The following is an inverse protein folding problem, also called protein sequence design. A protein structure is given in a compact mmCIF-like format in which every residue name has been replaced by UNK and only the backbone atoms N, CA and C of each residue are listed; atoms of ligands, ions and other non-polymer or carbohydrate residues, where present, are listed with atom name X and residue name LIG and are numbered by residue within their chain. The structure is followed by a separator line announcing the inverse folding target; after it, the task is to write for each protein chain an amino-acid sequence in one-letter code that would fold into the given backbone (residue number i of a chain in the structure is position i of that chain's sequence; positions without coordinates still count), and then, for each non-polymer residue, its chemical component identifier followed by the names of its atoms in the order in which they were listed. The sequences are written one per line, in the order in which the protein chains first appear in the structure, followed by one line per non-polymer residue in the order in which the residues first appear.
data_IF_516585655633
#
_entry.id   IF_516585655633
#
_cell.length_a   1.000
_cell.length_b   1.000
_cell.length_c   1.000
_cell.angle_alpha   90.00
_cell.angle_beta   90.00
_cell.angle_gamma   90.00
#
_symmetry.space_group_name_H-M   'P 1'
#
loop_
_entity.id
_entity.type
_entity.pdbx_description
1 polymer ?
#
# COMPACT_ATOMS: atom_id res chain seq x y z
N UNK A 1 3.12 -21.01 -1.43
CA UNK A 1 1.94 -20.08 -1.34
C UNK A 1 2.25 -18.99 -0.08
N UNK A 2 1.77 -17.91 0.24
CA UNK A 2 2.45 -17.26 1.32
C UNK A 2 1.33 -17.46 2.71
N UNK A 3 1.92 -17.50 3.44
CA UNK A 3 1.08 -18.11 4.64
C UNK A 3 1.93 -17.48 6.12
N UNK A 4 1.32 -15.91 7.03
CA UNK A 4 1.32 -15.14 7.60
C UNK A 4 2.87 -14.46 7.48
N UNK A 5 2.97 -14.12 6.11
CA UNK A 5 3.62 -13.09 5.06
C UNK A 5 4.94 -13.95 5.28
N UNK A 6 5.24 -15.54 5.34
CA UNK A 6 6.09 -16.07 4.70
C UNK A 6 5.92 -17.25 3.48
N UNK A 7 6.99 -17.37 2.85
CA UNK A 7 6.52 -18.03 1.45
C UNK A 7 6.59 -19.79 1.90
N UNK A 8 5.59 -20.14 1.56
CA UNK A 8 5.69 -21.73 1.99
C UNK A 8 5.52 -22.74 1.09
N UNK A 9 6.23 -23.47 0.76
CA UNK A 9 6.33 -24.45 0.03
C UNK A 9 5.18 -25.73 0.30
N UNK A 10 4.46 -25.78 -0.91
CA UNK A 10 3.42 -26.90 -1.08
C UNK A 10 3.89 -28.10 -1.57
N UNK A 11 4.52 -27.99 -3.04
CA UNK A 11 5.05 -29.08 -2.99
C UNK A 11 5.95 -28.77 -4.57
N UNK A 12 6.91 -29.81 -4.84
CA UNK A 12 7.82 -29.95 -6.09
C UNK A 12 8.49 -30.76 -6.74
N UNK A 13 8.80 -30.67 -8.18
CA UNK A 13 8.82 -31.16 -9.16
C UNK A 13 9.90 -31.22 -9.80
N UNK A 14 10.78 -31.77 -10.64
CA UNK A 14 11.81 -32.25 -11.63
C UNK A 14 10.99 -32.39 -12.37
N UNK A 15 11.59 -31.40 -13.86
CA UNK A 15 11.01 -31.24 -14.67
C UNK A 15 11.81 -32.20 -15.61
N UNK A 16 11.03 -33.10 -16.41
CA UNK A 16 12.04 -34.04 -17.43
C UNK A 16 11.29 -33.89 -19.30
N UNK A 17 11.95 -33.89 -20.20
CA UNK A 17 11.83 -33.38 -21.56
C UNK A 17 10.70 -32.40 -21.67
N UNK A 18 10.90 -31.46 -20.71
CA UNK A 18 10.15 -30.22 -20.43
C UNK A 18 8.64 -30.15 -20.03
N UNK A 19 8.67 -31.69 -19.72
CA UNK A 19 7.26 -31.50 -18.23
C UNK A 19 7.38 -31.48 -17.14
N UNK A 20 6.36 -31.88 -16.10
CA UNK A 20 6.11 -32.29 -14.91
C UNK A 20 5.16 -32.59 -14.64
N UNK A 21 5.25 -32.93 -13.33
CA UNK A 21 3.69 -33.30 -13.01
C UNK A 21 3.49 -33.57 -11.23
N UNK A 22 2.57 -32.62 -10.77
CA UNK A 22 2.34 -32.24 -9.30
C UNK A 22 1.10 -32.71 -8.73
N UNK A 23 1.07 -33.68 -7.78
CA UNK A 23 -0.33 -33.84 -7.33
C UNK A 23 -0.25 -33.54 -5.65
N UNK A 24 -1.16 -32.45 -5.50
CA UNK A 24 -1.11 -32.09 -3.96
C UNK A 24 -3.33 -32.75 -3.45
N UNK A 25 -2.78 -32.70 -2.28
CA UNK A 25 -3.97 -33.02 -1.17
C UNK A 25 -5.74 -31.98 -1.84
N UNK A 26 -6.43 -32.09 -1.36
CA UNK A 26 -7.81 -31.26 -1.44
C UNK A 26 -7.18 -29.94 -0.94
N UNK A 27 -7.70 -29.00 -1.72
CA UNK A 27 -7.75 -27.18 -0.67
C UNK A 27 -9.36 -27.16 -0.63
N UNK A 28 -9.03 -26.56 0.58
CA UNK A 28 -10.58 -25.79 1.13
C UNK A 28 -11.31 -24.69 -0.17
N UNK A 29 -10.91 -24.22 -0.11
CA UNK A 29 -10.86 -22.86 -1.09
C UNK A 29 -9.76 -22.40 -2.53
N UNK A 30 -10.02 -22.14 -3.78
CA UNK A 30 -9.29 -21.28 -4.21
C UNK A 30 -8.21 -20.82 -4.03
N UNK A 31 -7.09 -20.82 -3.91
CA UNK A 31 -6.27 -20.23 -3.39
C UNK A 31 -4.84 -19.51 -4.33
N UNK A 32 -4.58 -18.34 -4.18
CA UNK A 32 -3.56 -17.76 -5.22
C UNK A 32 -2.15 -18.34 -4.74
N UNK A 33 -1.66 -19.15 -5.69
CA UNK A 33 -0.25 -19.73 -5.52
C UNK A 33 1.05 -19.20 -6.93
N UNK A 34 2.07 -19.63 -6.27
CA UNK A 34 3.29 -19.04 -6.92
C UNK A 34 3.98 -20.23 -7.71
N UNK A 35 4.08 -20.64 -8.85
CA UNK A 35 4.88 -21.89 -9.74
C UNK A 35 5.94 -21.11 -9.64
N UNK A 36 7.46 -21.53 -9.49
CA UNK A 36 8.54 -21.08 -9.46
C UNK A 36 9.67 -22.10 -9.83
N UNK A 37 11.12 -21.70 -10.53
CA UNK A 37 11.74 -22.43 -10.84
C UNK A 37 12.78 -22.15 -9.81
N UNK A 38 13.48 -23.42 -9.31
CA UNK A 38 14.23 -23.17 -8.51
C UNK A 38 15.95 -22.27 -9.05
N UNK A 39 16.09 -21.82 -8.10
CA UNK A 39 17.54 -20.92 -8.97
C UNK A 39 17.60 -19.85 -9.74
N UNK A 40 16.24 -19.55 -9.66
CA UNK A 40 15.65 -18.78 -11.27
C UNK A 40 14.62 -17.36 -10.53
N UNK A 41 14.29 -16.26 -11.39
CA UNK A 41 13.41 -15.34 -10.85
C UNK A 41 12.42 -15.98 -11.93
N UNK A 42 12.18 -17.09 -13.15
CA UNK A 42 11.47 -17.11 -13.56
C UNK A 42 9.80 -17.85 -12.84
N UNK A 43 8.58 -17.21 -12.40
CA UNK A 43 7.60 -17.64 -12.27
C UNK A 43 5.96 -17.20 -12.54
N UNK A 44 5.16 -17.74 -12.00
CA UNK A 44 4.40 -17.51 -12.42
C UNK A 44 3.28 -18.21 -11.39
N UNK A 45 1.68 -16.72 -11.42
CA UNK A 45 0.89 -16.90 -10.11
C UNK A 45 -0.56 -17.78 -11.26
N UNK A 46 -1.09 -18.25 -10.05
CA UNK A 46 -2.10 -19.03 -10.86
C UNK A 46 -3.41 -19.15 -9.36
N UNK A 47 -3.92 -19.59 -9.72
CA UNK A 47 -5.31 -20.09 -8.49
C UNK A 47 -5.38 -21.64 -8.65
N UNK A 48 -4.72 -21.99 -7.29
CA UNK A 48 -4.67 -23.44 -7.13
C UNK A 48 -6.39 -23.89 -6.63
N UNK A 49 -7.00 -24.95 -7.26
CA UNK A 49 -7.99 -25.71 -6.70
C UNK A 49 -8.49 -26.77 -7.18
N UNK A 50 -9.32 -27.75 -6.44
CA UNK A 50 -9.79 -29.03 -6.71
C UNK A 50 -9.74 -29.15 -8.04
N UNK A 51 -9.20 -29.27 -9.53
CA UNK A 51 -9.26 -29.58 -10.40
C UNK A 51 -7.70 -30.10 -10.92
N UNK A 52 -7.63 -30.41 -12.61
CA UNK A 52 -6.60 -30.48 -13.10
C UNK A 52 -6.71 -29.36 -13.72
N UNK A 53 -5.37 -28.87 -13.62
CA UNK A 53 -4.23 -27.35 -13.85
C UNK A 53 -3.70 -27.98 -14.65
N UNK A 54 -3.65 -27.25 -15.88
CA UNK A 54 -2.79 -27.43 -16.90
C UNK A 54 -1.98 -26.02 -16.82
N UNK A 55 -0.59 -25.90 -17.08
CA UNK A 55 0.26 -25.20 -17.28
C UNK A 55 1.25 -24.80 -18.32
N UNK A 56 1.11 -23.93 -19.17
CA UNK A 56 1.74 -24.49 -20.39
C UNK A 56 2.79 -22.83 -20.37
N UNK A 57 3.86 -23.25 -21.45
CA UNK A 57 4.51 -21.77 -21.11
C UNK A 57 5.95 -22.28 -21.59
N UNK A 58 6.81 -20.88 -21.60
CA UNK A 58 8.05 -20.90 -21.73
C UNK A 58 9.21 -20.73 -20.83
N UNK A 59 10.30 -21.33 -20.61
CA UNK A 59 10.78 -21.49 -19.27
C UNK A 59 11.22 -19.71 -18.99
N UNK A 60 12.02 -19.03 -20.39
CA UNK A 60 12.71 -18.06 -19.84
C UNK A 60 11.41 -16.88 -20.24
N UNK A 61 10.20 -16.85 -19.92
CA UNK A 61 8.98 -16.35 -19.85
C UNK A 61 7.72 -17.03 -19.28
N UNK A 62 8.12 -17.45 -18.28
CA UNK A 62 6.97 -18.24 -17.18
C UNK A 62 5.51 -17.12 -17.10
N UNK A 63 6.06 -15.65 -16.63
CA UNK A 63 5.05 -15.07 -16.63
C UNK A 63 3.96 -14.91 -17.54
N UNK A 64 4.31 -15.11 -18.73
CA UNK A 64 3.53 -15.60 -19.89
C UNK A 64 2.41 -16.76 -20.03
N UNK A 65 2.43 -17.55 -18.89
CA UNK A 65 1.94 -18.86 -19.42
C UNK A 65 0.88 -19.43 -19.49
N UNK A 66 0.37 -19.66 -19.98
CA UNK A 66 -0.81 -20.29 -20.53
C UNK A 66 -1.99 -21.40 -19.32
N UNK A 67 -2.67 -20.42 -18.42
CA UNK A 67 -2.98 -21.66 -17.25
C UNK A 67 -4.30 -22.01 -17.76
N UNK A 68 -5.27 -23.06 -17.91
CA UNK A 68 -5.95 -23.71 -17.71
C UNK A 68 -6.43 -25.08 -17.10
N UNK A 69 -7.98 -25.24 -16.77
CA UNK A 69 -8.63 -26.00 -15.44
C UNK A 69 -8.59 -25.47 -14.80
N UNK A 70 -8.56 -24.12 -14.44
CA UNK A 70 -9.21 -23.41 -12.82
C UNK A 70 -9.72 -22.43 -13.40
N UNK A 71 -11.20 -23.13 -13.03
CA UNK A 71 -12.23 -21.98 -12.73
C UNK A 71 -12.29 -20.54 -12.10
N UNK A 72 -11.11 -20.40 -11.53
CA UNK A 72 -11.11 -19.27 -10.67
C UNK A 72 -9.90 -18.49 -11.18
N UNK A 73 -8.85 -19.07 -11.52
CA UNK A 73 -7.99 -18.88 -12.56
C UNK A 73 -8.98 -17.92 -13.80
N UNK A 74 -9.60 -18.31 -14.43
CA UNK A 74 -9.90 -18.23 -16.03
C UNK A 74 -11.05 -17.05 -15.61
N UNK A 75 -11.80 -16.85 -14.46
CA UNK A 75 -12.09 -15.62 -13.93
C UNK A 75 -11.34 -14.20 -13.55
N UNK A 76 -10.07 -14.65 -13.00
CA UNK A 76 -9.67 -13.88 -12.25
C UNK A 76 -8.58 -13.20 -13.62
N UNK A 77 -8.26 -14.10 -14.61
CA UNK A 77 -7.14 -13.43 -15.52
C UNK A 77 -8.18 -12.95 -17.00
N UNK A 78 -9.65 -13.21 -16.94
CA UNK A 78 -10.36 -12.58 -17.84
C UNK A 78 -10.38 -11.70 -17.10
N UNK A 79 -10.74 -10.99 -16.01
CA UNK A 79 -10.86 -9.74 -15.65
C UNK A 79 -9.75 -8.95 -15.33
N UNK A 80 -8.58 -9.59 -15.32
CA UNK A 80 -7.67 -8.83 -15.53
C UNK A 80 -6.89 -8.05 -16.87
N UNK A 81 -7.37 -8.96 -17.61
CA UNK A 81 -7.01 -8.81 -19.22
C UNK A 81 -7.99 -7.54 -20.11
N UNK A 82 -8.87 -7.14 -18.82
CA UNK A 82 -10.05 -6.23 -19.63
C UNK A 82 -9.24 -4.79 -18.49
N UNK A 83 -8.75 -5.20 -17.45
CA UNK A 83 -8.20 -3.61 -17.12
C UNK A 83 -6.98 -3.79 -17.93
N UNK A 84 -6.30 -4.65 -18.48
CA UNK A 84 -4.67 -4.77 -18.86
C UNK A 84 -5.01 -3.80 -20.82
N UNK A 85 -5.64 -3.95 -20.88
CA UNK A 85 -6.50 -3.11 -22.14
C UNK A 85 -6.45 -1.85 -22.12
N UNK A 86 -7.14 -1.62 -21.05
CA UNK A 86 -7.76 0.00 -20.32
C UNK A 86 -6.32 0.69 -20.29
N UNK A 87 -5.23 -0.49 -19.19
CA UNK A 87 -3.89 -0.17 -18.73
C UNK A 87 -3.04 1.01 -20.14
N UNK A 88 -3.35 -0.06 -21.26
CA UNK A 88 -2.51 0.12 -22.44
C UNK A 88 -2.49 1.55 -22.37
N UNK A 89 -4.55 2.24 -23.12
CA UNK A 89 -4.73 3.33 -23.63
C UNK A 89 -3.94 4.47 -22.53
N UNK A 90 -4.16 3.91 -20.99
CA UNK A 90 -3.94 5.09 -20.43
C UNK A 90 -2.34 4.80 -20.36
N UNK A 91 -1.36 4.24 -20.60
CA UNK A 91 -0.17 4.61 -21.10
C UNK A 91 0.76 5.32 -22.27
N UNK A 92 -0.31 5.04 -23.22
CA UNK A 92 0.05 6.23 -24.36
C UNK A 92 -0.28 7.39 -23.81
N UNK A 93 -1.31 7.84 -23.49
CA UNK A 93 -1.55 9.14 -22.68
C UNK A 93 -0.45 9.35 -21.93
N UNK A 94 0.11 8.73 -20.69
CA UNK A 94 0.99 9.39 -20.27
C UNK A 94 2.37 8.99 -20.51
N UNK A 95 2.99 9.01 -21.24
CA UNK A 95 3.84 9.14 -22.45
C UNK A 95 3.99 10.30 -23.10
N UNK A 96 2.45 10.66 -23.64
CA UNK A 96 2.15 12.17 -24.12
C UNK A 96 2.31 13.31 -23.34
N UNK A 97 2.02 12.43 -21.84
CA UNK A 97 2.16 13.62 -20.87
C UNK A 97 3.64 14.04 -20.36
N UNK A 98 4.22 13.11 -20.69
CA UNK A 98 5.86 13.12 -20.29
C UNK A 98 6.42 13.75 -21.39
N UNK A 99 5.85 13.50 -22.44
CA UNK A 99 6.52 14.81 -24.03
C UNK A 99 5.84 16.34 -23.51
N UNK A 100 4.80 16.39 -23.48
CA UNK A 100 4.36 17.67 -23.19
C UNK A 100 4.89 18.49 -21.81
N UNK A 101 5.15 17.43 -20.63
CA UNK A 101 5.85 17.99 -19.16
C UNK A 101 7.18 18.72 -19.77
N UNK A 102 8.19 17.88 -20.82
CA UNK A 102 9.44 17.83 -21.22
C UNK A 102 9.68 19.36 -22.34
N UNK A 103 8.76 19.32 -22.94
CA UNK A 103 8.31 20.70 -23.58
C UNK A 103 8.05 21.99 -23.13
N UNK A 104 7.59 21.63 -21.72
CA UNK A 104 7.13 22.88 -21.20
C UNK A 104 5.78 23.39 -21.62
N UNK A 105 5.28 22.24 -22.61
CA UNK A 105 3.82 22.67 -22.32
C UNK A 105 2.60 22.25 -21.79
N UNK A 106 2.56 23.66 -20.95
CA UNK A 106 2.11 22.97 -19.23
C UNK A 106 0.02 22.86 -19.37
N UNK A 107 -0.25 23.49 -21.06
CA UNK A 107 -1.55 23.61 -21.04
C UNK A 107 -1.91 21.95 -21.74
N UNK A 108 -1.14 21.57 -22.31
CA UNK A 108 -1.49 20.17 -22.80
C UNK A 108 -1.16 19.31 -21.69
N UNK A 109 0.10 19.32 -20.99
CA UNK A 109 0.27 18.29 -20.01
C UNK A 109 -0.96 18.55 -18.44
N UNK A 110 -1.64 19.37 -18.27
CA UNK A 110 -2.83 19.70 -18.08
C UNK A 110 -4.44 19.00 -18.20
N UNK A 111 -4.27 19.24 -19.49
CA UNK A 111 -5.70 18.48 -19.91
C UNK A 111 -4.88 16.91 -19.82
N UNK A 112 -3.63 16.25 -20.59
CA UNK A 112 -3.40 15.27 -20.30
C UNK A 112 -3.92 14.05 -18.70
N UNK A 113 -2.81 15.02 -18.14
CA UNK A 113 -3.17 14.63 -16.54
C UNK A 113 -4.46 14.55 -16.25
N UNK A 114 -5.50 15.30 -16.45
CA UNK A 114 -7.06 14.71 -16.19
C UNK A 114 -7.72 13.43 -17.00
N UNK A 115 -7.15 13.17 -18.05
CA UNK A 115 -7.43 11.82 -18.98
C UNK A 115 -6.71 10.61 -18.03
N UNK A 116 -5.51 11.32 -17.70
CA UNK A 116 -4.31 9.96 -16.54
C UNK A 116 -5.66 9.97 -15.58
N UNK A 117 -6.29 10.86 -14.74
CA UNK A 117 -6.79 10.74 -13.68
C UNK A 117 -8.02 9.86 -13.50
N UNK A 118 -8.93 10.16 -14.92
CA UNK A 118 -10.25 9.36 -15.55
C UNK A 118 -9.72 8.20 -15.84
N UNK A 119 -8.88 7.87 -16.37
CA UNK A 119 -8.42 5.94 -16.38
C UNK A 119 -8.48 5.67 -15.30
N UNK A 120 -7.54 6.04 -14.43
CA UNK A 120 -7.11 5.31 -12.99
C UNK A 120 -8.45 5.36 -12.26
N UNK A 121 -9.42 6.20 -12.18
CA UNK A 121 -11.02 6.32 -11.16
C UNK A 121 -11.48 4.94 -12.34
N UNK A 122 -12.02 4.62 -13.29
CA UNK A 122 -12.85 3.92 -14.25
C UNK A 122 -11.95 2.69 -13.79
N UNK A 123 -10.72 2.53 -14.09
CA UNK A 123 -9.66 1.17 -13.86
C UNK A 123 -10.45 0.77 -12.25
N UNK A 124 -10.02 1.77 -11.34
CA UNK A 124 -10.48 1.35 -9.85
C UNK A 124 -12.13 1.19 -9.60
N UNK A 125 -13.17 1.92 -10.70
CA UNK A 125 -14.62 1.55 -10.19
C UNK A 125 -14.54 -0.10 -10.61
N UNK A 126 -13.88 -0.06 -12.06
CA UNK A 126 -14.14 -1.73 -12.83
C UNK A 126 -14.20 -2.59 -11.46
N UNK A 127 -12.83 -2.81 -10.79
CA UNK A 127 -12.59 -3.31 -9.76
C UNK A 127 -13.34 -3.61 -8.60
N UNK A 128 -13.75 -2.49 -8.02
CA UNK A 128 -14.69 -2.73 -7.13
C UNK A 128 -16.07 -2.93 -7.50
N UNK A 129 -16.43 -2.88 -8.37
CA UNK A 129 -17.42 -3.37 -9.32
C UNK A 129 -17.48 -4.56 -9.96
N UNK A 130 -16.09 -5.18 -9.97
CA UNK A 130 -16.22 -6.83 -10.28
C UNK A 130 -16.34 -7.46 -8.63
N UNK A 131 -15.57 -6.77 -7.63
CA UNK A 131 -16.07 -7.20 -5.92
C UNK A 131 -17.51 -7.19 -5.57
N UNK A 132 -18.11 -6.06 -6.17
CA UNK A 132 -19.68 -6.21 -5.83
C UNK A 132 -20.48 -7.00 -6.41
N UNK A 133 -20.59 -7.59 -7.39
CA UNK A 133 -21.19 -8.18 -8.10
C UNK A 133 -21.00 -9.16 -8.26
N UNK A 134 -19.58 -9.96 -7.72
CA UNK A 134 -19.17 -11.05 -8.03
C UNK A 134 -19.02 -11.89 -6.78
N UNK A 135 -20.07 -11.83 -5.22
CA UNK A 135 -20.08 -11.98 -4.09
C UNK A 135 -19.38 -13.70 -3.76
N UNK A 136 -19.53 -14.17 -4.85
CA UNK A 136 -19.29 -15.72 -4.67
C UNK A 136 -18.10 -15.79 -5.12
N UNK A 137 -17.34 -15.04 -6.03
CA UNK A 137 -16.11 -15.49 -6.56
C UNK A 137 -15.08 -15.13 -5.96
N UNK A 138 -14.02 -16.41 -5.43
CA UNK A 138 -12.64 -16.64 -5.21
C UNK A 138 -11.36 -15.62 -5.12
N UNK A 139 -12.22 -14.96 -6.62
CA UNK A 139 -11.25 -14.18 -7.11
C UNK A 139 -11.20 -12.11 -6.22
N UNK A 140 -12.57 -12.64 -6.28
CA UNK A 140 -12.50 -10.95 -5.91
C UNK A 140 -11.86 -10.70 -4.60
N UNK A 141 -11.50 -11.32 -3.79
CA UNK A 141 -10.24 -10.67 -2.28
C UNK A 141 -8.82 -10.39 -3.13
N UNK A 142 -8.77 -11.23 -4.13
CA UNK A 142 -7.26 -10.77 -4.46
C UNK A 142 -7.27 -9.27 -5.41
N UNK A 143 -8.65 -9.64 -6.62
CA UNK A 143 -8.60 -7.78 -6.56
C UNK A 143 -8.45 -6.80 -5.50
N UNK A 144 -9.59 -6.94 -4.61
CA UNK A 144 -9.40 -5.82 -3.27
C UNK A 144 -7.90 -6.03 -2.96
N UNK A 145 -7.11 -6.85 -3.04
CA UNK A 145 -5.72 -6.49 -2.48
C UNK A 145 -5.25 -5.63 -3.28
N UNK A 146 -5.62 -5.60 -4.42
CA UNK A 146 -4.88 -4.54 -5.33
C UNK A 146 -5.20 -2.94 -5.14
N UNK A 147 -6.37 -2.90 -4.47
CA UNK A 147 -7.06 -2.00 -4.19
C UNK A 147 -6.68 -1.34 -2.61
N UNK A 148 -5.91 -1.70 -2.01
CA UNK A 148 -5.52 -1.49 -0.75
C UNK A 148 -5.36 -0.02 0.11
N UNK A 149 -4.06 0.46 -1.68
CA UNK A 149 -3.61 1.34 -1.25
C UNK A 149 -4.40 3.05 -1.84
N UNK A 150 -5.44 2.55 -2.01
CA UNK A 150 -6.31 3.94 -2.70
C UNK A 150 -7.58 4.21 -2.11
N UNK A 151 -8.35 2.94 -1.23
CA UNK A 151 -9.36 3.02 -0.94
C UNK A 151 -9.22 3.08 0.84
N UNK A 152 -10.27 3.81 1.34
CA UNK A 152 -10.50 3.66 2.82
C UNK A 152 -10.77 2.55 3.75
N UNK A 153 -10.31 2.33 4.90
CA UNK A 153 -10.63 1.11 5.44
C UNK A 153 -11.97 0.59 5.88
N UNK A 154 -13.03 2.11 5.80
CA UNK A 154 -14.31 1.59 5.90
C UNK A 154 -15.04 1.01 4.65
N UNK A 155 -14.44 1.56 3.54
CA UNK A 155 -14.61 1.15 1.93
C UNK A 155 -14.09 -0.44 1.92
N UNK A 156 -13.21 -1.06 1.96
CA UNK A 156 -12.43 -2.45 2.12
C UNK A 156 -13.57 -3.11 2.70
N UNK A 157 -13.71 -3.10 4.23
CA UNK A 157 -14.14 -3.47 5.41
C UNK A 157 -16.09 -3.47 3.80
N UNK A 158 -16.24 -2.73 3.92
CA UNK A 158 -17.70 -2.93 3.04
C UNK A 158 -17.68 -3.96 1.97
N UNK A 159 -16.96 -3.79 0.98
CA UNK A 159 -17.07 -4.89 -0.02
C UNK A 159 -16.65 -6.42 0.36
N UNK A 160 -15.50 -6.39 1.92
CA UNK A 160 -15.75 -7.78 2.33
C UNK A 160 -17.05 -8.08 2.99
N UNK A 161 -17.28 -7.00 3.67
CA UNK A 161 -18.87 -7.73 4.23
C UNK A 161 -20.12 -7.85 3.18
N UNK A 162 -19.83 -7.73 1.69
CA UNK A 162 -20.37 -7.59 0.79
C UNK A 162 -20.07 -8.88 0.06
N UNK A 163 -19.26 -9.86 0.27
CA UNK A 163 -18.79 -11.17 -0.08
C UNK A 163 -19.64 -12.31 0.45
N UNK A 164 -19.92 -13.41 -0.45
CA UNK A 164 -20.38 -14.39 0.69
C UNK A 164 -19.72 -15.00 1.47
N UNK A 165 -19.73 -15.90 2.33
CA UNK A 165 -19.51 -16.15 3.68
C UNK A 165 -18.13 -17.31 3.33
N UNK A 166 -18.19 -17.65 2.37
CA UNK A 166 -17.19 -18.89 2.02
C UNK A 166 -16.16 -18.06 1.35
N UNK A 167 -16.42 -17.23 0.55
CA UNK A 167 -15.05 -16.50 0.15
C UNK A 167 -14.90 -15.37 0.94
N UNK A 168 -15.35 -14.81 2.15
CA UNK A 168 -15.01 -13.84 2.80
C UNK A 168 -14.36 -14.58 4.27
N UNK A 169 -14.26 -15.93 4.35
CA UNK A 169 -13.35 -16.58 5.37
C UNK A 169 -12.34 -17.13 4.66
N UNK A 170 -11.93 -16.72 3.60
CA UNK A 170 -10.50 -16.95 3.04
C UNK A 170 -9.64 -16.28 3.77
N UNK A 171 -8.91 -17.13 3.54
CA UNK A 171 -6.99 -16.23 5.00
C UNK A 171 -6.84 -14.94 3.75
N UNK A 172 -6.85 -14.56 2.65
CA UNK A 172 -6.93 -13.01 1.72
C UNK A 172 -7.51 -12.06 2.45
N UNK A 173 -8.74 -13.15 2.58
CA UNK A 173 -10.24 -11.95 3.02
C UNK A 173 -10.33 -11.54 4.44
N UNK A 174 -9.62 -11.92 5.17
CA UNK A 174 -9.73 -12.25 6.50
C UNK A 174 -8.49 -11.25 7.21
N UNK A 175 -7.61 -11.51 6.28
CA UNK A 175 -6.67 -10.44 6.37
C UNK A 175 -6.60 -8.92 5.89
N UNK A 176 -7.44 -9.19 4.76
CA UNK A 176 -7.84 -7.84 3.70
C UNK A 176 -8.85 -7.08 5.23
N UNK A 177 -9.80 -7.66 5.88
CA UNK A 177 -10.83 -7.51 6.87
C UNK A 177 -10.25 -6.94 8.22
N UNK A 178 -8.86 -7.30 8.94
CA UNK A 178 -8.31 -7.19 9.72
C UNK A 178 -7.68 -5.87 9.24
N UNK A 179 -6.26 -5.64 8.13
CA UNK A 179 -5.92 -4.44 7.89
C UNK A 179 -7.12 -3.50 7.27
N UNK A 180 -8.13 -3.55 6.81
CA UNK A 180 -9.20 -2.59 6.95
C UNK A 180 -9.76 -2.05 8.34
N UNK A 181 -9.54 -2.77 9.31
CA UNK A 181 -10.37 -2.13 10.51
C UNK A 181 -9.31 -1.26 11.10
N UNK A 182 -7.93 -1.78 10.92
CA UNK A 182 -6.79 -0.70 11.49
C UNK A 182 -6.77 0.35 10.58
N UNK A 183 -6.94 0.40 9.43
CA UNK A 183 -7.21 1.48 8.89
C UNK A 183 -8.45 2.25 9.24
N UNK A 184 -9.00 2.07 9.13
CA UNK A 184 -10.57 3.00 9.58
C UNK A 184 -10.38 3.70 11.12
N UNK A 185 -9.50 2.50 11.94
CA UNK A 185 -9.36 2.99 13.17
C UNK A 185 -8.71 4.62 13.10
N UNK A 186 -7.80 5.18 11.96
CA UNK A 186 -6.71 6.01 11.67
C UNK A 186 -7.49 7.02 10.41
N UNK A 187 -8.77 6.88 10.00
CA UNK A 187 -9.17 8.01 9.25
C UNK A 187 -9.92 8.83 9.54
N UNK A 188 -9.54 9.76 8.73
CA UNK A 188 -9.96 11.43 8.61
C UNK A 188 -11.35 11.17 9.80
N UNK A 189 -11.14 12.54 10.94
CA UNK A 189 -12.43 12.50 12.36
C UNK A 189 -11.84 11.19 13.14
N UNK A 190 -11.03 10.49 13.25
CA UNK A 190 -11.28 9.72 14.49
C UNK A 190 -9.73 9.93 15.19
N UNK A 191 -10.09 9.59 16.00
CA UNK A 191 -9.22 9.89 17.52
C UNK A 191 -7.58 8.62 17.26
N UNK A 192 -6.45 9.05 16.97
CA UNK A 192 -5.23 8.78 16.79
C UNK A 192 -4.97 7.95 17.57
N UNK A 193 -4.46 6.64 17.79
CA UNK A 193 -4.05 5.59 18.54
C UNK A 193 -2.99 5.72 19.56
N UNK A 194 -2.64 6.11 20.91
CA UNK A 194 -1.68 6.30 21.29
C UNK A 194 -0.33 5.26 20.98
N UNK A 195 0.50 5.35 21.24
CA UNK A 195 1.65 4.27 21.33
C UNK A 195 2.66 4.78 21.65
N UNK A 196 4.01 4.21 22.01
CA UNK A 196 4.93 4.62 22.71
C UNK A 196 6.44 3.82 22.04
N UNK A 197 7.41 4.88 21.64
CA UNK A 197 8.64 3.96 21.31
C UNK A 197 10.16 4.97 22.16
N UNK A 198 10.80 4.44 21.53
CA UNK A 198 12.51 5.22 22.42
C UNK A 198 12.44 6.45 21.22
N UNK A 199 12.73 7.70 21.78
CA UNK A 199 13.72 8.60 21.28
C UNK A 199 15.47 8.42 21.09
N UNK A 200 15.94 9.20 20.41
CA UNK A 200 17.54 8.73 20.24
C UNK A 200 18.34 8.51 21.59
N UNK A 201 17.91 8.80 22.13
CA UNK A 201 18.51 8.79 24.04
C UNK A 201 18.11 6.65 24.71
N UNK A 202 17.44 6.30 24.18
CA UNK A 202 16.33 5.38 24.32
C UNK A 202 15.71 5.51 25.61
N UNK A 203 14.89 6.89 25.90
CA UNK A 203 13.55 6.88 26.12
C UNK A 203 12.74 6.98 25.74
N UNK A 204 11.39 5.86 26.52
CA UNK A 204 9.93 6.34 25.86
C UNK A 204 9.13 7.17 25.74
N UNK A 205 8.75 7.78 24.80
CA UNK A 205 8.08 8.75 23.89
C UNK A 205 6.77 8.50 23.78
N UNK A 206 5.78 8.84 24.60
CA UNK A 206 3.87 8.61 24.28
C UNK A 206 4.05 9.55 22.58
N UNK A 207 3.16 9.29 22.11
CA UNK A 207 2.35 9.89 20.94
C UNK A 207 1.74 10.87 21.67
N UNK A 208 0.91 11.04 22.90
CA UNK A 208 0.17 11.47 23.44
C UNK A 208 1.03 12.47 24.53
N UNK A 209 2.34 12.51 24.52
CA UNK A 209 2.95 13.80 25.35
C UNK A 209 3.34 14.60 24.84
N UNK A 210 3.01 14.43 22.70
CA UNK A 210 2.92 15.87 22.24
C UNK A 210 1.62 16.33 21.85
N UNK A 211 0.54 15.74 21.63
CA UNK A 211 -1.10 16.13 22.26
C UNK A 211 -1.16 16.97 22.45
N UNK A 212 -2.07 18.21 22.08
CA UNK A 212 -2.03 19.46 23.34
C UNK A 212 -1.44 20.44 22.42
N UNK A 213 -0.58 20.53 21.06
CA UNK A 213 -0.82 21.32 20.39
C UNK A 213 -1.62 21.88 19.40
N UNK A 214 -1.76 22.86 18.78
CA UNK A 214 -2.89 23.48 18.01
C UNK A 214 -2.99 21.97 16.49
N UNK A 215 -2.09 22.22 16.22
CA UNK A 215 -1.59 21.24 15.20
C UNK A 215 -0.60 19.86 15.33
N UNK A 216 -0.91 18.56 14.89
CA UNK A 216 0.29 17.98 15.39
C UNK A 216 0.58 17.08 14.20
N UNK A 217 1.89 17.18 13.58
CA UNK A 217 1.92 16.23 12.21
C UNK A 217 2.86 14.67 12.50
N UNK A 218 1.89 13.77 12.48
CA UNK A 218 2.46 12.46 13.27
C UNK A 218 3.45 12.05 11.73
N UNK A 219 4.80 12.17 11.57
CA UNK A 219 5.33 11.62 10.22
C UNK A 219 5.85 10.28 10.14
N UNK A 220 5.94 9.08 9.32
CA UNK A 220 6.17 8.56 9.32
C UNK A 220 6.94 8.32 7.81
N UNK A 221 8.86 7.91 8.42
CA UNK A 221 9.73 8.30 7.14
C UNK A 221 11.17 7.08 8.22
N UNK A 222 11.95 7.21 6.76
CA UNK A 222 13.26 6.57 6.90
C UNK A 222 14.40 7.43 6.22
N UNK A 223 15.38 6.48 6.93
CA UNK A 223 16.74 7.10 6.22
C UNK A 223 16.84 6.81 4.86
N UNK A 224 16.59 5.42 4.31
CA UNK A 224 16.74 4.80 3.23
C UNK A 224 15.62 5.75 1.95
N UNK A 225 14.56 5.83 2.42
CA UNK A 225 13.40 6.42 2.26
C UNK A 225 13.98 7.77 1.10
N UNK A 226 14.10 7.25 -0.46
CA UNK A 226 14.53 8.66 -0.63
C UNK A 226 13.07 9.64 -1.27
N UNK A 227 11.95 9.12 -1.57
CA UNK A 227 10.31 10.24 -1.33
C UNK A 227 10.57 11.01 0.04
N UNK A 228 10.61 10.15 1.05
CA UNK A 228 10.75 10.81 2.52
C UNK A 228 12.10 12.25 2.45
N UNK A 229 13.35 11.86 1.81
CA UNK A 229 14.09 12.69 1.94
C UNK A 229 13.84 13.76 0.91
N UNK A 230 13.06 13.49 0.34
CA UNK A 230 12.26 14.80 -0.89
C UNK A 230 11.96 15.78 -0.14
N UNK A 231 11.18 14.90 0.39
CA UNK A 231 9.68 16.30 1.12
C UNK A 231 10.44 16.58 2.41
N UNK A 232 11.17 15.99 3.65
CA UNK A 232 11.36 16.44 4.66
C UNK A 232 12.41 18.11 4.64
N UNK A 233 12.35 18.97 3.44
CA UNK A 233 12.65 20.28 3.57
C UNK A 233 11.44 20.78 3.11
N UNK A 234 10.29 20.10 2.73
CA UNK A 234 9.05 20.73 2.79
C UNK A 234 8.21 20.63 4.38
N UNK A 235 8.33 19.83 5.19
CA UNK A 235 8.02 19.89 6.33
C UNK A 235 8.84 20.83 7.43
N UNK A 236 10.68 20.64 6.98
CA UNK A 236 10.69 21.72 7.69
C UNK A 236 10.54 23.36 7.26
N UNK A 237 10.33 23.54 6.44
CA UNK A 237 9.86 24.69 5.79
C UNK A 237 8.87 25.30 6.74
N UNK A 238 7.19 24.47 6.71
CA UNK A 238 6.05 24.17 7.35
C UNK A 238 6.24 24.38 8.81
N UNK A 239 7.31 23.77 9.05
CA UNK A 239 7.75 23.61 10.57
C UNK A 239 8.10 25.10 11.09
N UNK A 240 9.23 25.86 10.54
CA UNK A 240 10.05 27.12 11.08
C UNK A 240 8.90 28.00 10.53
N UNK A 241 7.77 28.14 9.88
CA UNK A 241 7.15 28.82 9.75
C UNK A 241 6.01 28.99 10.42
N UNK A 242 5.61 27.93 11.59
CA UNK A 242 4.06 27.32 12.02
C UNK A 242 4.37 26.98 13.43
N UNK A 243 5.18 26.55 13.64
CA UNK A 243 5.88 26.18 15.07
C UNK A 243 5.62 27.12 15.76
N UNK A 244 5.87 28.20 16.03
CA UNK A 244 5.42 29.37 16.95
C UNK A 244 3.90 29.51 16.70
N UNK A 245 3.31 29.14 15.88
CA UNK A 245 1.75 29.27 15.78
C UNK A 245 1.04 27.88 16.22
N UNK A 246 1.93 27.00 17.08
CA UNK A 246 1.41 25.82 17.51
C UNK A 246 1.46 24.66 16.48
N UNK A 247 2.38 24.95 15.19
CA UNK A 247 2.50 23.29 14.71
C UNK A 247 3.51 22.41 15.24
N UNK A 248 3.28 21.39 15.30
CA UNK A 248 4.97 20.75 15.85
C UNK A 248 4.80 19.54 14.99
N UNK A 249 5.64 18.50 15.19
CA UNK A 249 6.10 17.20 14.07
C UNK A 249 6.31 16.09 15.21
N UNK A 250 6.21 15.04 14.63
CA UNK A 250 6.47 13.89 15.46
C UNK A 250 6.58 12.81 14.60
N UNK A 251 8.15 12.41 14.43
CA UNK A 251 8.76 11.62 13.57
C UNK A 251 8.78 10.00 14.25
N UNK A 252 8.08 9.23 13.15
CA UNK A 252 8.54 7.95 13.67
C UNK A 252 9.24 7.31 12.21
N UNK A 253 10.48 6.78 12.91
CA UNK A 253 11.24 6.36 12.20
C UNK A 253 11.46 5.00 11.96
N UNK A 254 11.62 4.25 10.24
CA UNK A 254 11.42 2.73 10.22
C UNK A 254 12.90 2.70 9.62
N UNK A 255 14.10 2.98 9.86
CA UNK A 255 15.26 2.41 10.24
C UNK A 255 15.36 1.41 10.68
N UNK A 256 16.84 0.49 9.87
CA UNK A 256 17.24 -0.68 11.23
C UNK A 256 18.54 -0.04 12.01
N UNK A 257 19.18 0.45 11.55
CA UNK A 257 20.32 1.17 12.42
C UNK A 257 19.97 2.39 13.13
N UNK A 258 20.40 2.77 13.92
CA UNK A 258 20.84 3.84 14.69
C UNK A 258 21.25 4.94 14.28
N UNK A 259 22.39 5.07 13.88
CA UNK A 259 23.35 5.37 12.90
C UNK A 259 22.65 6.07 11.61
N UNK A 260 22.18 5.58 10.77
CA UNK A 260 21.71 6.28 9.46
C UNK A 260 20.64 6.89 10.10
N UNK A 261 19.70 6.22 10.76
CA UNK A 261 18.40 7.19 11.61
C UNK A 261 19.05 8.76 11.84
N UNK A 262 20.15 8.41 12.81
CA UNK A 262 20.57 9.62 13.46
C UNK A 262 21.65 10.99 12.33
N UNK A 263 22.03 10.03 11.41
CA UNK A 263 22.99 10.72 10.29
C UNK A 263 21.71 11.37 9.66
N UNK A 264 20.57 10.70 9.49
CA UNK A 264 19.49 11.38 8.34
C UNK A 264 18.75 12.74 9.32
N UNK A 265 18.66 12.43 10.17
CA UNK A 265 17.68 13.75 10.93
C UNK A 265 18.66 14.99 11.38
N UNK A 266 20.36 14.46 11.28
CA UNK A 266 21.04 15.63 10.80
C UNK A 266 21.04 16.23 9.41
N UNK A 267 21.21 15.04 8.58
CA UNK A 267 21.54 15.75 7.80
C UNK A 267 20.38 16.47 6.88
N UNK A 268 19.18 16.36 6.92
CA UNK A 268 17.60 17.10 6.52
C UNK A 268 17.80 18.00 7.81
N UNK A 269 18.43 18.49 8.68
CA UNK A 269 18.05 19.29 9.77
C UNK A 269 16.63 19.33 10.51
N UNK A 270 16.15 17.59 11.12
CA UNK A 270 14.78 17.58 11.39
C UNK A 270 14.52 17.92 13.01
N UNK A 271 14.46 19.03 13.30
CA UNK A 271 14.56 19.07 14.60
C UNK A 271 13.73 19.19 15.72
N UNK A 272 12.78 18.29 15.34
CA UNK A 272 11.41 17.79 16.31
C UNK A 272 11.88 16.81 17.14
N UNK A 273 10.57 16.20 17.59
CA UNK A 273 10.92 14.82 18.56
C UNK A 273 10.83 13.79 17.55
N UNK A 274 11.65 12.69 17.59
CA UNK A 274 11.94 11.30 16.57
C UNK A 274 12.06 10.52 17.71
N UNK A 275 11.12 9.27 17.29
CA UNK A 275 11.12 7.82 17.75
C UNK A 275 11.19 6.44 17.11
N UNK A 276 11.91 5.61 17.38
CA UNK A 276 11.90 4.34 16.87
C UNK A 276 11.94 3.51 17.60
N UNK A 277 11.71 1.99 16.67
CA UNK A 277 11.88 0.59 17.44
C UNK A 277 13.09 -0.15 16.56
N UNK A 278 13.72 0.36 15.80
CA UNK A 278 14.60 0.36 14.81
C UNK A 278 13.83 -0.88 13.61
N UNK A 279 12.91 -1.87 13.57
CA UNK A 279 12.17 -3.01 13.36
C UNK A 279 11.80 -2.52 11.81
N UNK A 280 12.01 -1.61 11.36
CA UNK A 280 12.06 -1.75 10.03
C UNK A 280 10.18 -1.89 9.53
N UNK A 281 9.82 -2.19 8.61
CA UNK A 281 8.29 -2.62 8.12
C UNK A 281 7.55 -3.37 9.77
N UNK A 282 7.86 -3.90 10.31
CA UNK A 282 7.72 -3.72 11.63
C UNK A 282 7.50 -3.25 12.60
N UNK A 283 8.02 -2.48 12.61
CA UNK A 283 7.78 -1.08 13.54
C UNK A 283 6.54 -0.66 13.83
N UNK A 284 5.75 -1.22 15.26
CA UNK A 284 4.96 -1.18 15.91
C UNK A 284 3.89 0.27 16.29
N UNK A 285 3.94 1.22 16.20
CA UNK A 285 2.95 2.53 15.28
C UNK A 285 3.15 2.11 14.03
N UNK A 286 3.65 1.97 13.04
CA UNK A 286 3.93 1.63 11.50
C UNK A 286 2.33 0.46 10.94
N UNK A 287 2.59 -0.48 11.87
CA UNK A 287 1.49 -1.53 12.44
C UNK A 287 0.47 -0.94 12.55
N UNK A 288 0.24 -0.40 13.95
CA UNK A 288 -1.18 0.35 14.06
C UNK A 288 -1.60 0.81 13.51
N UNK A 289 -0.74 1.81 12.86
CA UNK A 289 -1.66 3.12 11.59
C UNK A 289 -1.61 2.61 10.49
N UNK A 290 -1.75 1.07 10.10
CA UNK A 290 -1.60 0.53 8.72
C UNK A 290 -0.93 0.94 8.34
N UNK A 291 0.17 1.22 8.34
CA UNK A 291 1.37 2.13 7.21
C UNK A 291 2.22 1.01 6.61
N UNK A 292 2.12 1.06 5.33
CA UNK A 292 2.59 0.38 4.11
C UNK A 292 3.51 0.37 3.23
N UNK A 293 3.55 1.74 3.19
CA UNK A 293 4.25 2.71 2.16
C UNK A 293 4.56 3.62 2.69
N UNK A 294 5.74 4.50 2.70
CA UNK A 294 6.62 5.68 2.91
C UNK A 294 6.84 6.53 1.85
N UNK A 295 6.77 8.12 2.50
CA UNK A 295 6.35 8.67 3.47
C UNK A 295 4.77 8.40 3.75
N UNK A 296 4.07 8.30 4.86
CA UNK A 296 3.23 8.61 5.53
C UNK A 296 2.63 9.73 6.47
N UNK A 297 1.62 10.34 6.63
CA UNK A 297 1.66 11.33 7.54
C UNK A 297 0.04 11.34 7.80
N UNK A 298 -0.34 12.10 9.35
CA UNK A 298 -1.13 11.99 9.77
C UNK A 298 -1.17 13.57 10.67
N UNK A 299 -1.86 14.59 10.09
CA UNK A 299 -2.33 15.31 10.99
C UNK A 299 -3.28 15.79 12.03
N UNK A 300 -2.77 16.11 13.02
CA UNK A 300 -3.94 15.62 14.40
C UNK A 300 -4.17 17.08 14.86
N UNK A 301 -5.39 17.28 15.62
CA UNK A 301 -5.83 18.54 16.68
C UNK A 301 -5.31 18.22 17.63
N UNK A 302 -5.55 19.65 18.29
CA UNK A 302 -4.91 19.30 19.84
C UNK A 302 -6.15 18.24 20.48
N UNK A 303 -6.97 18.01 19.96
CA UNK A 303 -7.70 16.47 20.88
C UNK A 303 -7.05 15.06 20.22
N UNK A 304 -6.01 15.12 19.57
CA UNK A 304 -5.45 13.80 19.12
C UNK A 304 -6.46 13.62 17.46
N UNK A 305 -7.66 14.10 17.32
CA UNK A 305 -8.66 14.08 15.76
C UNK A 305 -8.01 14.09 14.46
N UNK A 306 -7.80 13.13 13.64
CA UNK A 306 -7.04 13.28 12.70
C UNK A 306 -7.70 14.15 11.99
N UNK A 307 -6.95 15.26 11.28
CA UNK A 307 -7.92 16.05 9.98
C UNK A 307 -7.57 15.84 8.71
N UNK A 308 -6.19 15.24 8.28
CA UNK A 308 -6.07 14.97 7.30
C UNK A 308 -4.89 13.78 6.86
N UNK A 309 -4.76 13.09 5.68
CA UNK A 309 -3.50 12.14 5.76
C UNK A 309 -2.95 12.25 4.44
N UNK A 310 -1.61 11.55 4.47
CA UNK A 310 -1.00 11.85 3.30
C UNK A 310 -0.31 13.18 2.37
N UNK A 311 -0.29 13.81 3.41
CA UNK A 311 -0.23 15.72 3.14
C UNK A 311 0.90 15.89 2.93
N UNK A 312 1.59 16.21 1.26
CA UNK A 312 2.70 16.80 0.94
C UNK A 312 2.54 17.82 0.21
N UNK A 313 3.99 18.37 -0.15
CA UNK A 313 4.63 19.71 -0.61
C UNK A 313 3.21 21.10 -0.34
N UNK A 314 2.85 21.25 -1.17
CA UNK A 314 1.60 22.20 -1.27
C UNK A 314 0.35 21.81 -0.58
N UNK A 315 -0.05 20.45 -0.40
CA UNK A 315 -1.03 20.73 0.38
C UNK A 315 -1.05 20.13 1.57
N UNK A 316 0.26 19.91 2.40
CA UNK A 316 0.73 19.69 3.41
C UNK A 316 0.83 21.71 4.23
N UNK A 317 1.49 22.30 3.26
CA UNK A 317 1.69 23.59 3.79
C UNK A 317 0.01 24.54 3.70
N UNK A 318 -1.02 23.75 2.64
CA UNK A 318 -2.07 24.89 2.81
C UNK A 318 -2.67 24.34 3.50
N UNK A 319 -3.20 23.00 3.88
CA UNK A 319 -3.80 22.40 5.23
C UNK A 319 -3.40 23.14 6.69
N UNK A 320 -2.34 23.26 6.79
CA UNK A 320 -1.81 24.01 8.14
C UNK A 320 -2.06 25.11 7.99
N UNK A 321 -1.69 26.01 7.10
CA UNK A 321 -2.13 27.55 6.86
C UNK A 321 -3.73 27.86 7.02
N UNK A 322 -4.24 27.12 6.38
CA UNK A 322 -5.79 26.76 6.63
C UNK A 322 -6.18 26.63 8.44
N UNK A 323 -5.78 25.86 8.80
CA UNK A 323 -6.05 25.59 10.15
C UNK A 323 -5.48 26.39 11.27
N UNK A 324 -4.13 27.20 10.76
CA UNK A 324 -3.59 27.79 11.85
C UNK A 324 -3.64 29.50 11.70
N UNK A 325 -4.42 29.51 10.56
CA UNK A 325 -4.23 31.20 9.86
C UNK A 325 -3.00 31.79 9.82
N UNK A 326 -3.51 33.15 9.04
CA UNK A 326 -1.76 34.09 8.79
C UNK A 326 -1.49 34.41 9.90
#
# INVERSE_FOLDING_TARGET
KREAGVMVDLDSAMAYKGSFKMKGGSVTYPEMVLLSVRDSRMRTQFFLENAEITITGKLDSLYGAVISGSKTHDEYSGFVKTIDDLSEQYTEVYNQYQIAAQEGDTAKAAQLEKQIEAAQQEMMQMQKDFVRNNPASFAAPQILAGLTYELEGSEIESLINAMDTAVANTVLARDLKERALKMKAVEVGQKAPDFSLNDPEGNPVSLYSKVGTKLLLLDFWAAWCGPCRQENPNVVKVYKEFNKKGFDVFGVSLDRTKEDWLKAIADDNLTWTHVSDLQYWNNAAARQYAVSAIPANFLLDENGIILGRNLRDKALYNKVKELLGN
#
